data_IF_680208776167
#
_entry.id   IF_680208776167
#
_cell.length_a   1.000
_cell.length_b   1.000
_cell.length_c   1.000
_cell.angle_alpha   90.00
_cell.angle_beta   90.00
_cell.angle_gamma   90.00
#
_symmetry.space_group_name_H-M   'P 1'
#
loop_
_entity.id
_entity.type
_entity.pdbx_description
1 polymer ?
#
# COMPACT_ATOMS: atom_id res chain seq x y z
N UNK A 1 -42.45 -50.28 1.77
CA UNK A 1 -42.79 -49.24 3.02
C UNK A 1 -41.87 -47.73 2.53
N UNK A 2 -42.23 -46.77 2.53
CA UNK A 2 -41.06 -45.57 2.26
C UNK A 2 -40.30 -45.26 3.57
N UNK A 3 -39.55 -44.95 3.53
CA UNK A 3 -38.50 -43.83 4.50
C UNK A 3 -37.63 -43.03 4.21
N UNK A 4 -37.71 -41.90 2.83
CA UNK A 4 -37.57 -40.76 3.09
C UNK A 4 -35.79 -40.57 3.07
N UNK A 5 -35.37 -40.38 1.84
CA UNK A 5 -34.07 -39.80 1.81
C UNK A 5 -33.75 -38.17 2.62
N UNK A 6 -33.72 -37.91 3.37
CA UNK A 6 -33.53 -36.41 4.00
C UNK A 6 -32.12 -35.85 3.46
N UNK A 7 -32.76 -35.25 2.27
CA UNK A 7 -32.16 -34.03 1.37
C UNK A 7 -31.36 -33.02 2.21
N UNK A 8 -29.95 -32.94 2.93
CA UNK A 8 -29.55 -31.88 3.69
C UNK A 8 -29.11 -30.98 2.61
N UNK A 9 -30.07 -30.23 2.75
CA UNK A 9 -29.59 -28.95 2.22
C UNK A 9 -28.95 -28.07 3.13
N UNK A 10 -28.09 -28.15 3.90
CA UNK A 10 -27.73 -27.25 4.74
C UNK A 10 -26.99 -26.08 3.79
N UNK A 11 -28.07 -25.08 3.74
CA UNK A 11 -27.76 -23.94 3.20
C UNK A 11 -26.22 -22.99 3.73
N UNK A 12 -25.51 -23.01 2.32
CA UNK A 12 -24.64 -22.71 2.37
C UNK A 12 -24.80 -21.12 2.47
N UNK A 13 -24.99 -20.24 3.94
CA UNK A 13 -25.27 -19.25 3.91
C UNK A 13 -23.11 -18.66 4.22
N UNK A 14 -23.48 -18.30 2.87
CA UNK A 14 -22.03 -17.59 2.87
C UNK A 14 -22.26 -16.24 3.14
N UNK A 15 -22.16 -15.75 4.18
CA UNK A 15 -22.25 -14.47 4.36
C UNK A 15 -20.72 -14.05 3.88
N UNK A 16 -20.62 -13.51 3.19
CA UNK A 16 -19.80 -12.72 2.32
C UNK A 16 -20.45 -11.29 2.80
N UNK A 17 -19.83 -11.34 4.31
CA UNK A 17 -19.63 -10.14 4.55
C UNK A 17 -18.37 -9.65 4.04
N UNK A 18 -18.62 -8.87 3.20
CA UNK A 18 -18.17 -7.46 2.79
C UNK A 18 -17.82 -7.04 3.98
N UNK A 19 -16.68 -6.96 4.57
CA UNK A 19 -16.26 -5.94 5.65
C UNK A 19 -16.28 -4.66 4.76
N UNK A 20 -17.03 -3.70 5.30
CA UNK A 20 -16.95 -2.83 5.04
C UNK A 20 -15.34 -2.38 4.73
N UNK A 21 -14.74 -1.93 3.72
CA UNK A 21 -13.48 -1.54 3.74
C UNK A 21 -13.49 -0.26 4.77
N UNK A 22 -13.25 0.12 5.91
CA UNK A 22 -12.85 1.21 6.00
C UNK A 22 -11.55 1.91 5.49
N UNK A 23 -12.17 2.86 4.74
CA UNK A 23 -10.82 3.60 4.00
C UNK A 23 -10.06 4.41 4.98
N UNK A 24 -8.76 3.39 5.56
CA UNK A 24 -7.62 3.77 6.07
C UNK A 24 -7.34 5.27 5.70
N UNK A 25 -8.07 6.26 5.11
CA UNK A 25 -7.25 7.21 4.05
C UNK A 25 -7.76 8.57 4.33
N UNK A 26 -6.90 9.28 4.93
CA UNK A 26 -7.71 10.21 5.03
C UNK A 26 -8.31 11.42 4.11
N UNK A 27 -9.64 12.00 4.37
CA UNK A 27 -10.40 12.94 3.50
C UNK A 27 -9.03 13.76 3.11
N UNK A 28 -8.32 14.64 3.82
CA UNK A 28 -7.86 15.81 3.49
C UNK A 28 -5.97 14.82 3.17
N UNK A 29 -6.01 13.82 2.84
CA UNK A 29 -4.88 13.30 2.27
C UNK A 29 -3.77 14.13 1.06
N UNK A 30 -2.78 14.19 1.77
CA UNK A 30 -1.52 15.08 1.18
C UNK A 30 -1.13 14.26 0.00
N UNK A 31 -0.71 14.68 -1.49
CA UNK A 31 -0.53 13.53 -2.47
C UNK A 31 0.65 14.75 -3.00
N UNK A 32 1.80 14.34 -2.94
CA UNK A 32 3.06 14.96 -3.43
C UNK A 32 3.67 14.45 -4.14
N UNK A 33 3.29 14.72 -5.85
CA UNK A 33 4.26 13.58 -7.13
C UNK A 33 5.63 13.82 -7.19
N UNK A 34 6.54 15.66 -6.16
CA UNK A 34 7.65 15.66 -6.27
C UNK A 34 7.86 15.97 -7.88
N UNK A 35 9.21 16.28 -8.51
CA UNK A 35 9.88 16.57 -9.29
C UNK A 35 10.59 15.10 -9.60
N UNK A 36 10.77 15.04 -11.19
CA UNK A 36 10.87 13.92 -11.74
C UNK A 36 11.81 14.29 -12.91
N UNK A 37 13.21 13.81 -13.03
CA UNK A 37 13.94 13.21 -14.16
C UNK A 37 13.56 11.67 -15.35
N UNK A 38 13.14 11.17 -13.97
CA UNK A 38 13.09 9.17 -13.96
C UNK A 38 11.85 8.89 -14.36
N UNK A 39 10.76 9.57 -14.20
CA UNK A 39 9.07 9.23 -14.15
C UNK A 39 8.73 10.09 -14.38
N UNK A 40 7.25 10.17 -15.39
CA UNK A 40 6.31 11.40 -15.76
C UNK A 40 5.37 10.80 -14.32
N UNK A 41 4.87 12.46 -14.37
CA UNK A 41 3.43 12.30 -13.59
C UNK A 41 2.51 11.03 -13.30
N UNK A 42 2.30 10.28 -14.39
CA UNK A 42 1.43 9.58 -14.82
C UNK A 42 2.01 8.18 -13.91
N UNK A 43 3.27 7.46 -14.42
CA UNK A 43 3.59 6.95 -13.79
C UNK A 43 3.66 6.56 -11.99
N UNK A 44 4.49 8.53 -11.60
CA UNK A 44 4.18 8.47 -10.09
C UNK A 44 2.87 8.06 -9.43
N UNK A 45 1.87 8.52 -10.16
CA UNK A 45 0.44 8.91 -9.70
C UNK A 45 0.02 7.49 -9.54
N UNK A 46 0.58 6.44 -10.31
CA UNK A 46 -0.01 4.69 -10.49
C UNK A 46 0.86 4.07 -9.33
N UNK A 47 2.24 4.73 -9.16
CA UNK A 47 2.59 4.07 -7.66
C UNK A 47 1.83 4.53 -6.71
N UNK A 48 1.32 6.14 -6.31
CA UNK A 48 0.77 6.21 -4.99
C UNK A 48 -0.63 5.90 -4.90
N UNK A 49 -1.30 5.72 -5.72
CA UNK A 49 -2.62 4.79 -5.98
C UNK A 49 -2.25 3.58 -5.75
N UNK A 50 -1.73 2.57 -6.53
CA UNK A 50 -1.16 1.55 -5.28
C UNK A 50 -1.09 1.30 -3.75
N UNK A 51 -0.18 2.58 -3.39
CA UNK A 51 0.14 2.43 -2.04
C UNK A 51 -1.31 2.43 -1.04
N UNK A 52 -1.98 3.51 -1.69
CA UNK A 52 -3.73 4.11 -1.29
C UNK A 52 -4.16 2.92 -1.60
N UNK A 53 -4.78 2.03 -2.37
CA UNK A 53 -5.30 1.06 -2.16
C UNK A 53 -5.00 -0.33 -1.48
N UNK A 54 -3.90 -0.49 -1.25
CA UNK A 54 -2.96 -1.46 -0.05
C UNK A 54 -2.54 -1.27 1.14
N UNK A 55 -3.26 0.35 1.48
CA UNK A 55 -2.76 0.67 2.32
C UNK A 55 -3.80 0.27 4.08
N UNK A 56 -3.54 -0.79 4.50
CA UNK A 56 -4.74 -1.12 4.86
C UNK A 56 -4.20 -1.67 6.70
N UNK A 57 -3.08 -0.48 6.93
CA UNK A 57 -3.18 -0.88 8.59
C UNK A 57 -4.34 -0.71 9.91
N UNK A 58 -4.36 -1.24 10.28
CA UNK A 58 -5.18 -1.85 11.24
C UNK A 58 -5.23 -0.27 12.09
N UNK A 59 -6.48 0.75 12.93
CA UNK A 59 -6.07 1.59 13.61
C UNK A 59 -5.52 2.55 12.95
N UNK A 60 -5.31 2.76 11.71
CA UNK A 60 -4.22 3.56 11.40
C UNK A 60 -4.77 4.37 10.13
N UNK A 61 -4.48 5.52 9.70
CA UNK A 61 -5.28 6.55 8.65
C UNK A 61 -3.97 7.19 7.69
N UNK A 62 -3.59 7.01 6.85
CA UNK A 62 -2.99 8.30 5.48
C UNK A 62 -3.35 9.23 5.81
N UNK A 63 -2.02 10.16 6.04
CA UNK A 63 -2.25 11.76 5.60
C UNK A 63 -1.29 12.25 4.45
N UNK A 64 0.03 11.47 4.48
CA UNK A 64 0.16 12.03 3.05
C UNK A 64 1.28 10.63 2.71
N UNK A 65 1.25 10.74 1.21
CA UNK A 65 1.88 9.97 0.34
C UNK A 65 2.58 10.95 -0.61
N UNK A 66 4.06 10.57 -0.79
CA UNK A 66 4.83 11.41 -1.77
C UNK A 66 5.77 10.32 -2.38
N UNK A 67 6.42 11.42 -3.32
CA UNK A 67 7.43 10.87 -3.67
C UNK A 67 8.69 11.95 -4.03
N UNK A 68 9.85 11.45 -3.83
CA UNK A 68 10.99 12.07 -3.67
C UNK A 68 12.39 11.46 -3.98
N UNK A 69 12.75 12.02 -5.32
CA UNK A 69 13.47 11.37 -6.50
C UNK A 69 14.86 11.04 -5.74
N UNK A 70 15.51 12.26 -5.19
CA UNK A 70 16.90 12.13 -4.13
C UNK A 70 17.03 10.75 -3.21
N UNK A 71 15.45 10.88 -2.52
CA UNK A 71 15.62 9.69 -1.52
C UNK A 71 15.68 8.50 -2.08
N UNK A 72 14.61 8.30 -3.16
CA UNK A 72 14.63 6.99 -4.12
C UNK A 72 16.02 6.44 -4.72
N UNK A 73 16.99 7.66 -5.08
CA UNK A 73 17.63 6.94 -5.73
C UNK A 73 18.83 6.74 -4.86
N UNK A 74 19.11 7.41 -3.18
CA UNK A 74 19.43 7.00 -2.69
C UNK A 74 19.54 5.49 -2.05
N UNK A 75 18.03 5.36 -1.98
CA UNK A 75 18.32 4.21 -1.35
C UNK A 75 18.18 2.59 -2.23
N UNK A 76 18.04 2.91 -3.49
CA UNK A 76 18.19 1.63 -4.55
C UNK A 76 20.14 1.75 -4.84
N UNK A 77 20.93 2.83 -4.21
CA UNK A 77 22.27 3.35 -4.95
C UNK A 77 22.86 2.14 -5.22
N UNK A 78 22.96 1.05 -4.19
CA UNK A 78 23.56 -0.32 -4.22
C UNK A 78 23.28 -1.60 -5.48
N UNK A 79 21.83 -0.90 -5.93
CA UNK A 79 20.76 -1.78 -6.13
C UNK A 79 21.00 -1.71 -7.40
N UNK A 80 21.59 -0.33 -8.10
CA UNK A 80 21.58 -0.21 -9.42
C UNK A 80 22.97 -0.19 -9.86
N UNK A 81 24.16 -0.79 -8.83
CA UNK A 81 25.24 -1.03 -9.05
C UNK A 81 25.28 -2.39 -9.61
N UNK A 82 24.40 -3.05 -8.99
CA UNK A 82 23.98 -4.71 -9.20
C UNK A 82 22.98 -5.04 -10.16
N UNK A 83 22.65 -3.86 -11.37
CA UNK A 83 22.22 -3.96 -12.41
C UNK A 83 20.56 -3.90 -12.70
N UNK A 84 20.18 -2.97 -11.29
CA UNK A 84 19.09 -2.51 -11.46
C UNK A 84 18.31 -1.89 -12.05
N UNK A 85 17.53 -1.30 -12.81
CA UNK A 85 16.81 -0.39 -13.82
C UNK A 85 16.79 0.72 -13.30
N UNK A 86 17.01 1.98 -12.86
CA UNK A 86 16.03 2.74 -12.20
C UNK A 86 14.99 3.04 -12.09
N UNK A 87 14.67 3.19 -13.78
CA UNK A 87 13.35 3.48 -13.96
C UNK A 87 12.51 2.30 -13.66
N UNK A 88 12.35 1.14 -13.11
CA UNK A 88 11.89 -0.12 -12.60
C UNK A 88 11.83 -0.31 -10.94
N UNK A 89 12.44 0.91 -10.52
CA UNK A 89 12.17 1.05 -9.08
C UNK A 89 11.63 2.23 -8.90
N UNK A 90 10.84 2.26 -7.49
CA UNK A 90 10.32 3.48 -6.73
C UNK A 90 10.12 3.77 -5.73
N UNK A 91 10.39 4.43 -4.40
CA UNK A 91 10.29 4.40 -2.89
C UNK A 91 9.09 5.48 -2.89
N UNK A 92 8.50 5.10 -2.58
CA UNK A 92 7.16 6.13 -1.96
C UNK A 92 7.58 6.25 -0.45
N UNK A 93 6.86 7.62 0.15
CA UNK A 93 7.00 7.62 1.50
C UNK A 93 5.71 8.19 1.68
N UNK A 94 5.31 7.77 3.16
CA UNK A 94 4.15 8.11 3.54
C UNK A 94 4.39 8.48 5.34
N UNK A 95 3.02 8.93 5.45
CA UNK A 95 2.55 9.29 6.87
C UNK A 95 1.57 9.09 6.99
N UNK A 96 1.29 8.75 8.47
CA UNK A 96 0.31 8.17 9.03
C UNK A 96 0.08 8.21 11.17
N UNK A 97 -1.27 8.19 11.22
CA UNK A 97 -1.49 8.53 12.29
C UNK A 97 -2.00 6.84 12.64
N UNK A 98 -1.67 6.77 13.73
CA UNK A 98 -1.97 5.32 14.90
C UNK A 98 -3.08 5.88 15.72
N UNK A 99 -4.48 5.33 16.09
CA UNK A 99 -5.30 6.09 17.03
C UNK A 99 -5.01 5.26 18.18
N UNK A 100 -5.93 5.78 19.17
CA UNK A 100 -5.47 5.09 20.34
C UNK A 100 -6.37 4.29 21.05
N UNK A 101 -6.69 3.43 19.64
CA UNK A 101 -7.71 2.07 20.71
C UNK A 101 -6.34 0.75 20.94
N UNK A 102 -5.07 0.90 20.52
CA UNK A 102 -4.63 -0.52 20.37
C UNK A 102 -5.02 -1.10 19.59
N UNK A 103 -6.00 -1.24 18.55
CA UNK A 103 -6.65 -2.42 17.63
C UNK A 103 -5.19 -2.81 16.51
N UNK A 104 -4.03 -2.04 16.34
CA UNK A 104 -3.01 -2.40 15.79
C UNK A 104 -1.97 -3.32 16.63
N UNK A 105 -2.00 -4.16 16.01
CA UNK A 105 -1.48 -5.24 16.98
C UNK A 105 0.62 -5.24 16.94
N UNK A 106 1.15 -4.47 15.63
CA UNK A 106 2.47 -4.47 15.78
C UNK A 106 3.43 -2.87 15.68
N UNK A 107 2.05 -1.83 15.78
CA UNK A 107 2.30 -0.01 15.65
C UNK A 107 2.00 0.32 17.03
N UNK A 108 2.58 1.16 17.37
CA UNK A 108 2.57 1.76 18.56
C UNK A 108 0.77 3.33 18.26
N UNK A 109 0.06 3.06 19.55
CA UNK A 109 -1.07 3.55 19.36
C UNK A 109 -0.69 4.71 19.89
N UNK A 110 -1.68 5.92 19.43
CA UNK A 110 -1.50 7.61 19.63
C UNK A 110 0.10 8.24 19.07
N UNK A 111 -0.04 7.84 17.43
CA UNK A 111 1.67 7.90 17.12
C UNK A 111 1.45 8.44 16.02
N UNK A 112 1.94 8.76 14.69
CA UNK A 112 2.39 9.50 13.80
C UNK A 112 3.64 9.04 12.99
N UNK A 113 3.50 7.85 12.32
CA UNK A 113 4.54 7.34 11.72
C UNK A 113 5.03 8.37 10.68
N UNK A 114 6.07 8.56 10.27
CA UNK A 114 6.78 9.55 9.41
C UNK A 114 7.66 8.98 8.40
N UNK A 115 7.61 9.58 6.86
CA UNK A 115 8.86 9.39 6.14
C UNK A 115 8.82 7.44 5.75
N UNK A 116 7.64 6.85 6.36
CA UNK A 116 7.44 5.38 6.42
C UNK A 116 7.42 4.82 4.58
N UNK A 117 8.34 3.76 4.35
CA UNK A 117 8.68 3.50 3.08
C UNK A 117 7.61 2.33 2.29
N UNK A 118 7.64 2.90 1.15
CA UNK A 118 6.94 2.14 -0.16
C UNK A 118 7.89 1.36 -0.97
N UNK A 119 8.37 0.28 -1.30
CA UNK A 119 9.63 -0.25 -2.27
C UNK A 119 8.75 -0.88 -3.25
N UNK A 120 8.16 -0.25 -4.48
CA UNK A 120 7.79 -0.51 -5.87
C UNK A 120 8.52 -1.09 -6.65
N UNK A 121 8.28 -1.95 -7.57
CA UNK A 121 8.84 -2.51 -8.72
C UNK A 121 7.95 -3.13 -9.67
N UNK A 122 8.46 -2.81 -10.95
CA UNK A 122 8.11 -3.54 -11.91
C UNK A 122 8.91 -4.08 -12.85
N UNK A 123 8.38 -5.15 -14.03
CA UNK A 123 9.55 -5.59 -15.23
C UNK A 123 10.03 -4.58 -15.84
N UNK A 124 9.39 -4.02 -16.56
CA UNK A 124 9.72 -2.97 -17.66
C UNK A 124 8.71 -1.76 -17.61
N UNK A 125 9.12 -0.71 -18.52
CA UNK A 125 8.37 0.38 -18.12
C UNK A 125 7.22 0.71 -18.47
N UNK A 126 6.44 -0.56 -19.29
CA UNK A 126 5.42 -0.96 -19.54
C UNK A 126 4.76 -1.77 -18.74
N UNK A 127 5.31 -2.50 -17.75
CA UNK A 127 4.76 -3.16 -16.79
C UNK A 127 4.26 -2.31 -15.72
N UNK A 128 3.12 -2.79 -15.43
CA UNK A 128 2.37 -2.54 -13.43
C UNK A 128 3.09 -2.06 -12.73
N UNK A 129 3.32 -1.20 -11.58
CA UNK A 129 4.13 -1.24 -10.83
C UNK A 129 3.29 -2.92 -9.60
N UNK A 130 3.97 -2.87 -8.51
CA UNK A 130 3.91 -4.11 -7.64
C UNK A 130 4.42 -3.36 -5.83
N UNK A 131 3.78 -3.72 -5.01
CA UNK A 131 4.50 -3.36 -3.96
C UNK A 131 5.47 -4.47 -3.70
N UNK A 132 6.95 -4.40 -3.35
CA UNK A 132 7.84 -5.48 -3.25
C UNK A 132 8.03 -5.61 -1.70
N UNK A 133 7.85 -4.28 -1.25
CA UNK A 133 8.09 -4.52 0.44
C UNK A 133 7.73 -2.86 1.36
N UNK A 134 7.56 -2.83 2.07
CA UNK A 134 7.25 -1.60 2.88
C UNK A 134 7.81 -1.52 4.45
N UNK A 135 8.10 -0.73 5.08
CA UNK A 135 8.52 -0.32 6.24
C UNK A 135 9.84 1.02 6.78
N UNK A 136 10.62 0.31 7.85
CA UNK A 136 11.52 0.93 7.87
C UNK A 136 12.87 0.68 8.00
#
# INVERSE_FOLDING_TARGET
MRKIIISIFTILLVFSLASYKQNNISDDLIIDIGESAKFTEEEITEAIDLVKNNFDFPASTLTKVWYDEEKSDSYFRDDFKQGVIPENVILLLSNFDVDGSGDNPVLNPNSTYTNYQWILRRGSKTSKWRIEDWGY
#
